data_IF_474897503200
#
_entry.id   IF_474897503200
#
_cell.length_a   1.000
_cell.length_b   1.000
_cell.length_c   1.000
_cell.angle_alpha   90.00
_cell.angle_beta   90.00
_cell.angle_gamma   90.00
#
_symmetry.space_group_name_H-M   'P 1'
#
loop_
_entity.id
_entity.type
_entity.pdbx_description
1 polymer ?
#
# COMPACT_ATOMS: atom_id res chain seq x y z
N UNK A 1 6.38 8.24 -9.51
CA UNK A 1 6.23 6.66 -8.15
C UNK A 1 5.10 6.78 -7.49
N UNK A 2 4.14 5.42 -7.24
CA UNK A 2 2.71 5.87 -6.29
C UNK A 2 2.84 4.20 -5.51
N UNK A 3 2.18 4.65 -3.90
CA UNK A 3 2.50 4.00 -3.14
C UNK A 3 1.76 2.97 -3.24
N UNK A 4 2.11 1.88 -3.25
CA UNK A 4 1.05 0.42 -2.86
C UNK A 4 0.38 0.16 -1.61
N UNK A 5 -0.68 -0.17 -1.81
CA UNK A 5 -1.54 0.47 -0.77
C UNK A 5 -1.93 -0.70 0.19
N UNK A 6 -1.66 -1.89 -0.03
CA UNK A 6 -1.46 -3.29 0.61
C UNK A 6 0.08 -2.76 1.09
N UNK A 7 1.28 -2.65 0.42
CA UNK A 7 2.56 -3.22 1.43
C UNK A 7 3.42 -1.79 1.22
N UNK A 8 2.96 -0.94 1.36
CA UNK A 8 3.66 0.98 1.39
C UNK A 8 4.77 0.60 0.43
N UNK A 9 4.87 0.04 -0.49
CA UNK A 9 5.84 -0.04 -1.11
C UNK A 9 5.95 1.26 -2.18
N UNK A 10 6.86 1.72 -2.66
CA UNK A 10 7.31 2.50 -4.06
C UNK A 10 6.96 2.33 -4.79
N UNK A 11 6.04 1.67 -6.20
CA UNK A 11 6.09 1.46 -7.41
C UNK A 11 6.31 2.42 -8.36
N UNK A 12 6.96 1.89 -9.09
CA UNK A 12 6.36 2.88 -10.75
C UNK A 12 5.11 2.55 -11.75
N UNK A 13 4.45 3.28 -11.42
CA UNK A 13 3.38 3.14 -12.63
C UNK A 13 3.64 2.86 -14.12
N UNK A 14 4.98 2.95 -14.59
CA UNK A 14 5.12 2.70 -16.12
C UNK A 14 5.97 1.52 -15.89
N UNK A 15 6.33 1.03 -15.12
CA UNK A 15 7.11 -0.78 -14.54
C UNK A 15 6.18 -1.97 -13.73
N UNK A 16 5.22 -1.34 -13.42
CA UNK A 16 4.21 -1.76 -12.53
C UNK A 16 3.88 -3.26 -12.91
N UNK A 17 4.29 -4.50 -12.01
CA UNK A 17 3.86 -5.74 -12.69
C UNK A 17 2.44 -6.08 -12.23
N UNK A 18 1.68 -5.36 -11.72
CA UNK A 18 0.42 -5.14 -11.52
C UNK A 18 -0.21 -4.30 -11.23
N UNK A 19 -1.77 -3.85 -12.00
CA UNK A 19 -2.49 -2.96 -11.60
C UNK A 19 -4.18 -2.86 -11.62
N UNK A 20 -4.71 -2.64 -11.17
CA UNK A 20 -6.08 -2.72 -11.39
C UNK A 20 -7.02 -1.33 -10.90
N UNK A 21 -8.34 -1.16 -11.56
CA UNK A 21 -8.89 0.14 -11.83
C UNK A 21 -10.16 -0.42 -10.80
N UNK A 22 -10.06 0.78 -9.87
CA UNK A 22 -11.13 0.73 -8.46
C UNK A 22 -11.36 1.88 -8.16
N UNK A 23 -13.06 2.52 -8.09
CA UNK A 23 -13.59 3.90 -8.00
C UNK A 23 -13.31 4.59 -9.22
N UNK A 24 -12.58 4.65 -10.21
CA UNK A 24 -12.36 5.11 -11.45
C UNK A 24 -11.56 5.68 -10.98
N UNK A 25 -10.55 4.85 -10.22
CA UNK A 25 -9.04 5.16 -9.82
C UNK A 25 -7.90 4.06 -10.26
N UNK A 26 -6.96 3.98 -10.78
CA UNK A 26 -5.90 3.35 -11.05
C UNK A 26 -4.98 3.29 -9.98
N UNK A 27 -5.08 1.87 -9.34
CA UNK A 27 -4.14 1.40 -8.44
C UNK A 27 -2.94 0.61 -8.71
N UNK A 28 -1.41 0.50 -8.31
CA UNK A 28 -0.73 -0.04 -9.02
C UNK A 28 0.31 -0.72 -7.70
N UNK A 29 0.45 -2.09 -8.34
CA UNK A 29 1.08 -3.12 -6.61
C UNK A 29 2.43 -3.29 -7.56
N UNK A 30 3.17 -4.00 -6.20
CA UNK A 30 4.77 -4.35 -6.19
C UNK A 30 4.50 -5.87 -6.75
N UNK A 31 3.34 -6.64 -6.40
CA UNK A 31 3.30 -7.64 -6.78
C UNK A 31 1.96 -8.28 -7.26
N UNK A 32 1.86 -8.62 -7.98
CA UNK A 32 0.49 -9.63 -8.11
C UNK A 32 -0.49 -10.11 -6.61
N UNK A 33 0.49 -10.91 -6.23
CA UNK A 33 0.15 -10.63 -4.48
C UNK A 33 -0.56 -9.77 -3.73
N UNK A 34 -0.08 -9.09 -4.11
CA UNK A 34 -0.12 -7.39 -3.24
C UNK A 34 -1.69 -6.79 -3.87
N UNK A 35 -1.94 -6.98 -5.74
CA UNK A 35 -3.01 -6.86 -6.13
C UNK A 35 -4.27 -7.66 -5.78
N UNK A 36 -3.88 -9.01 -5.43
CA UNK A 36 -5.20 -10.35 -5.32
C UNK A 36 -5.24 -9.79 -3.59
N UNK A 37 -4.57 -9.54 -2.80
CA UNK A 37 -4.67 -9.64 -1.80
C UNK A 37 -6.23 -7.81 -1.68
N UNK A 38 -5.37 -6.59 -2.27
CA UNK A 38 -6.22 -5.88 -2.85
C UNK A 38 -7.80 -5.99 -3.10
N UNK A 39 -7.87 -6.23 -4.11
CA UNK A 39 -9.05 -7.34 -4.57
C UNK A 39 -10.22 -7.71 -3.87
N UNK A 40 -10.17 -8.32 -2.80
CA UNK A 40 -10.24 -9.29 -1.57
C UNK A 40 -10.36 -8.59 -0.88
N UNK A 41 -10.07 -7.19 0.00
CA UNK A 41 -10.61 -6.33 1.15
C UNK A 41 -9.69 -5.13 0.38
N UNK A 42 -10.13 -4.57 -0.40
CA UNK A 42 -10.25 -2.75 -1.07
C UNK A 42 -9.96 -1.70 -0.59
N UNK A 43 -11.66 -1.99 0.21
CA UNK A 43 -11.87 -0.53 1.37
C UNK A 43 -11.10 -0.61 2.96
N UNK A 44 -10.62 -1.84 3.16
CA UNK A 44 -9.38 -2.01 4.24
C UNK A 44 -8.10 -1.21 3.82
N UNK A 45 -7.44 -1.46 3.11
CA UNK A 45 -6.39 -0.55 2.02
C UNK A 45 -6.63 0.93 2.11
N UNK A 46 -7.76 1.04 1.63
CA UNK A 46 -7.90 2.59 1.39
C UNK A 46 -8.17 3.21 2.39
N UNK A 47 -9.15 2.36 3.57
CA UNK A 47 -9.49 3.19 4.71
C UNK A 47 -8.63 3.82 5.70
N UNK A 48 -7.14 3.09 5.40
CA UNK A 48 -5.92 3.05 5.92
C UNK A 48 -5.53 4.43 5.87
N UNK A 49 -5.84 5.75 6.14
CA UNK A 49 -5.18 7.13 6.41
C UNK A 49 -4.77 7.22 7.92
N UNK A 50 -4.11 6.14 8.70
CA UNK A 50 -4.03 6.50 10.17
C UNK A 50 -3.02 5.32 9.86
N UNK A 51 -1.62 5.89 10.83
CA UNK A 51 -0.44 5.22 11.08
C UNK A 51 0.13 4.18 10.27
N UNK A 52 1.20 4.57 9.57
CA UNK A 52 2.71 5.21 9.95
C UNK A 52 2.53 4.33 11.39
N UNK A 53 3.13 3.39 11.38
CA UNK A 53 3.47 3.05 12.77
C UNK A 53 5.33 3.75 12.99
N UNK A 54 4.69 5.15 13.80
CA UNK A 54 5.48 6.27 14.39
C UNK A 54 6.28 4.75 15.76
N UNK A 55 7.03 3.83 15.45
CA UNK A 55 7.37 3.36 16.42
C UNK A 55 8.61 4.30 16.97
N UNK A 56 7.60 5.38 18.10
CA UNK A 56 8.43 5.95 19.00
C UNK A 56 9.23 4.71 20.11
N UNK A 57 10.46 4.25 19.73
CA UNK A 57 11.22 3.52 20.58
C UNK A 57 11.92 4.88 21.62
N UNK A 58 11.11 4.88 22.53
CA UNK A 58 11.90 5.79 23.75
C UNK A 58 12.96 4.59 24.34
N UNK A 59 14.47 4.58 24.28
CA UNK A 59 15.44 4.21 24.47
C UNK A 59 15.85 5.48 25.74
N UNK A 60 15.12 5.08 27.05
CA UNK A 60 15.58 5.80 27.64
C UNK A 60 16.61 4.71 28.70
N UNK A 61 18.02 5.12 29.01
CA UNK A 61 18.94 4.82 29.40
C UNK A 61 19.17 5.53 31.29
N UNK A 62 19.60 4.36 32.05
CA UNK A 62 20.04 4.75 33.14
C UNK A 62 21.17 3.71 33.64
#
# INVERSE_FOLDING_TARGET
>A
MVKDPVCGMMVDPEKAPAKMQYKGETYYFCAPGCKAAFEKEPEKYLGGSEGAHGHRHMHHGH
#
